data_IF_999351473889
#
_entry.id   IF_999351473889
#
_cell.length_a   1.000
_cell.length_b   1.000
_cell.length_c   1.000
_cell.angle_alpha   90.00
_cell.angle_beta   90.00
_cell.angle_gamma   90.00
#
_symmetry.space_group_name_H-M   'P 1'
#
loop_
_entity.id
_entity.type
_entity.pdbx_description
1 polymer ?
#
# COMPACT_ATOMS: atom_id res chain seq x y z
N UNK A 1 -16.60 -28.23 -3.05
CA UNK A 1 -16.21 -28.13 -1.89
C UNK A 1 -15.68 -27.19 -1.84
N UNK A 2 -16.03 -26.07 -1.10
CA UNK A 2 -14.91 -24.31 -1.37
C UNK A 2 -13.91 -24.84 0.03
N UNK A 3 -13.46 -25.91 0.66
CA UNK A 3 -12.23 -25.89 1.53
C UNK A 3 -11.52 -26.51 0.19
N UNK A 4 -11.45 -27.06 -0.57
CA UNK A 4 -10.23 -27.45 -1.58
C UNK A 4 -10.04 -25.80 -2.29
N UNK A 5 -10.62 -25.05 -2.76
CA UNK A 5 -10.26 -24.03 -3.13
C UNK A 5 -9.81 -22.70 -2.27
N UNK A 6 -9.83 -22.65 -0.82
CA UNK A 6 -9.37 -21.92 -0.53
C UNK A 6 -8.21 -21.25 -0.48
N UNK A 7 -7.10 -21.54 -1.50
CA UNK A 7 -5.73 -21.61 -1.23
C UNK A 7 -5.57 -21.18 -3.05
N UNK A 8 -6.73 -21.89 -3.88
CA UNK A 8 -6.18 -21.39 -4.99
C UNK A 8 -6.61 -20.24 -5.83
N UNK A 9 -5.55 -19.18 -5.71
CA UNK A 9 -5.73 -17.92 -6.23
C UNK A 9 -6.43 -17.66 -7.35
N UNK A 10 -7.05 -18.67 -8.58
CA UNK A 10 -7.66 -18.07 -9.20
C UNK A 10 -9.25 -18.37 -9.02
N UNK A 11 -9.46 -18.93 -8.15
CA UNK A 11 -10.74 -18.99 -7.11
C UNK A 11 -11.07 -17.50 -6.68
N UNK A 12 -10.02 -17.78 -5.85
CA UNK A 12 -10.38 -16.15 -5.12
C UNK A 12 -10.47 -14.78 -5.79
N UNK A 13 -9.70 -15.06 -6.65
CA UNK A 13 -9.95 -13.72 -8.17
C UNK A 13 -11.32 -14.04 -8.72
N UNK A 14 -11.55 -14.91 -8.95
CA UNK A 14 -13.45 -15.16 -9.26
C UNK A 14 -14.21 -14.92 -8.66
N UNK A 15 -14.30 -14.99 -6.98
CA UNK A 15 -15.27 -14.29 -6.28
C UNK A 15 -15.08 -13.04 -6.21
N UNK A 16 -14.45 -12.58 -6.24
CA UNK A 16 -13.73 -11.06 -5.70
C UNK A 16 -14.32 -10.49 -7.04
N UNK A 17 -14.15 -10.89 -8.51
CA UNK A 17 -14.62 -10.43 -9.92
C UNK A 17 -16.67 -10.12 -9.46
N UNK A 18 -16.83 -11.28 -9.15
CA UNK A 18 -18.45 -11.64 -8.64
C UNK A 18 -18.99 -10.44 -7.93
N UNK A 19 -18.00 -10.45 -6.81
CA UNK A 19 -18.46 -9.61 -6.08
C UNK A 19 -18.57 -8.41 -6.45
N UNK A 20 -17.45 -7.66 -7.34
CA UNK A 20 -17.93 -6.23 -7.82
C UNK A 20 -18.97 -6.05 -8.55
N UNK A 21 -19.34 -7.28 -9.15
CA UNK A 21 -20.18 -6.61 -9.88
C UNK A 21 -21.61 -6.97 -9.41
N UNK A 22 -21.87 -8.00 -8.47
CA UNK A 22 -22.83 -7.83 -7.60
C UNK A 22 -22.98 -6.40 -6.14
N UNK A 23 -22.23 -6.05 -5.92
CA UNK A 23 -21.91 -4.68 -5.20
C UNK A 23 -22.19 -3.59 -6.55
N UNK A 24 -22.21 -3.49 -7.45
CA UNK A 24 -22.08 -2.46 -8.24
C UNK A 24 -23.08 -2.60 -8.84
N UNK A 25 -23.93 -3.34 -8.92
CA UNK A 25 -26.06 -2.92 -9.19
C UNK A 25 -26.56 -2.71 -7.85
N UNK A 26 -26.09 -3.01 -7.32
CA UNK A 26 -27.26 -2.88 -5.78
C UNK A 26 -26.92 -0.64 -5.58
N UNK A 27 -26.48 -0.14 -6.34
CA UNK A 27 -26.22 0.99 -5.75
C UNK A 27 -26.63 2.02 -7.34
N UNK A 28 -27.23 2.01 -7.85
CA UNK A 28 -27.35 3.40 -8.81
C UNK A 28 -28.07 4.49 -7.80
N UNK A 29 -27.30 5.81 -8.01
CA UNK A 29 -27.96 7.02 -8.12
C UNK A 29 -27.99 7.99 -6.50
N UNK A 30 -27.10 9.02 -6.45
CA UNK A 30 -27.06 9.68 -5.50
C UNK A 30 -25.81 9.90 -4.13
N UNK A 31 -25.29 9.26 -4.24
CA UNK A 31 -24.24 9.25 -3.33
C UNK A 31 -22.88 10.12 -4.06
N UNK A 32 -21.85 10.49 -3.09
CA UNK A 32 -20.79 10.79 -3.27
C UNK A 32 -19.96 9.74 -3.80
N UNK A 33 -18.67 9.98 -4.36
CA UNK A 33 -17.87 8.94 -4.93
C UNK A 33 -17.37 7.91 -3.68
N UNK A 34 -16.79 9.43 -2.99
CA UNK A 34 -16.21 8.20 -1.81
C UNK A 34 -17.36 7.43 -0.61
N UNK A 35 -18.59 7.97 -0.88
CA UNK A 35 -19.30 7.27 -0.17
C UNK A 35 -20.09 5.69 -0.51
N UNK A 36 -20.05 6.24 -2.22
CA UNK A 36 -20.26 4.95 -2.83
C UNK A 36 -19.78 3.90 -2.41
N UNK A 37 -17.91 4.12 -2.23
CA UNK A 37 -16.65 3.26 -2.17
C UNK A 37 -17.24 3.15 -0.93
N UNK A 38 -17.25 3.15 0.14
CA UNK A 38 -17.47 2.16 1.65
C UNK A 38 -18.70 1.56 1.75
N UNK A 39 -19.93 2.19 0.62
CA UNK A 39 -21.05 1.28 1.07
C UNK A 39 -21.14 0.19 0.15
N UNK A 40 -20.10 0.21 -1.20
CA UNK A 40 -20.10 -1.15 -1.96
C UNK A 40 -19.03 -2.25 -0.94
N UNK A 41 -18.01 -1.17 -0.94
CA UNK A 41 -17.19 -2.17 0.34
C UNK A 41 -18.01 -3.40 1.31
N UNK A 42 -18.35 -2.23 1.70
CA UNK A 42 -19.47 -2.32 2.93
C UNK A 42 -20.60 -3.79 2.74
N UNK A 43 -20.99 -3.80 1.30
CA UNK A 43 -22.23 -4.52 0.57
C UNK A 43 -21.67 -5.95 0.44
N UNK A 44 -20.01 -5.54 -0.30
CA UNK A 44 -19.31 -6.90 -0.89
C UNK A 44 -19.01 -8.05 1.05
N UNK A 45 -18.85 -7.05 1.66
CA UNK A 45 -18.26 -8.10 3.10
C UNK A 45 -19.96 -8.83 3.62
N UNK A 46 -20.70 -7.81 3.43
CA UNK A 46 -22.26 -8.57 3.93
C UNK A 46 -22.54 -9.56 3.35
N UNK A 47 -22.50 -9.76 1.18
CA UNK A 47 -23.09 -10.61 0.28
C UNK A 47 -21.49 -11.85 0.82
N UNK A 48 -20.42 -11.88 1.00
CA UNK A 48 -19.45 -13.03 1.87
C UNK A 48 -19.57 -13.44 2.96
N UNK A 49 -20.54 -12.29 3.79
CA UNK A 49 -21.13 -13.44 4.80
C UNK A 49 -21.97 -13.97 5.02
N UNK A 50 -23.11 -13.78 3.87
CA UNK A 50 -24.22 -14.11 3.73
C UNK A 50 -24.34 -15.35 2.58
N UNK A 51 -22.82 -15.81 1.72
CA UNK A 51 -22.90 -16.75 0.57
C UNK A 51 -21.71 -17.69 1.01
N UNK A 52 -20.69 -17.07 1.85
CA UNK A 52 -19.94 -18.54 1.97
C UNK A 52 -20.19 -18.72 3.41
N UNK A 53 -19.99 -19.65 2.97
CA UNK A 53 -20.18 -20.86 5.01
C UNK A 53 -18.84 -22.03 5.24
N UNK A 54 -17.97 -21.94 4.29
CA UNK A 54 -16.70 -21.97 4.86
C UNK A 54 -15.97 -21.10 5.67
N UNK A 55 -15.35 -21.03 7.07
CA UNK A 55 -14.86 -19.71 7.34
C UNK A 55 -13.61 -19.24 7.07
N UNK A 56 -12.80 -20.45 6.67
CA UNK A 56 -11.52 -20.22 6.39
C UNK A 56 -11.35 -19.43 5.01
N UNK A 57 -12.53 -20.10 4.03
CA UNK A 57 -12.41 -18.92 2.51
C UNK A 57 -13.03 -17.61 2.86
N UNK A 58 -14.51 -17.76 3.92
CA UNK A 58 -14.71 -16.60 3.99
C UNK A 58 -14.12 -15.22 4.40
N UNK A 59 -13.08 -15.74 5.72
CA UNK A 59 -11.97 -15.00 6.31
C UNK A 59 -11.06 -14.74 5.10
N UNK A 60 -10.72 -15.37 4.53
CA UNK A 60 -9.59 -15.11 3.20
C UNK A 60 -9.99 -14.12 2.20
N UNK A 61 -11.34 -14.36 1.71
CA UNK A 61 -11.65 -12.92 0.99
C UNK A 61 -12.58 -11.79 1.92
N UNK A 62 -12.74 -11.99 2.88
CA UNK A 62 -12.99 -10.85 4.11
C UNK A 62 -11.88 -9.82 4.64
N UNK A 63 -10.56 -10.56 4.23
CA UNK A 63 -9.31 -10.01 4.60
C UNK A 63 -8.82 -9.52 2.99
N UNK A 64 -8.94 -10.24 1.70
CA UNK A 64 -8.48 -9.34 0.77
C UNK A 64 -9.54 -8.39 0.09
N UNK A 65 -10.79 -8.04 0.28
CA UNK A 65 -11.76 -7.25 0.46
C UNK A 65 -11.11 -5.83 1.34
N UNK A 66 -11.04 -6.05 2.25
CA UNK A 66 -10.33 -5.42 3.68
C UNK A 66 -8.77 -4.57 3.32
N UNK A 67 -8.01 -5.28 2.99
CA UNK A 67 -6.93 -4.66 2.40
C UNK A 67 -6.88 -4.14 1.12
N UNK A 68 -7.71 -4.40 0.18
CA UNK A 68 -7.76 -3.53 -1.04
C UNK A 68 -8.79 -2.34 -0.83
N UNK A 69 -9.25 -2.09 0.09
CA UNK A 69 -10.20 -0.87 0.33
C UNK A 69 -9.51 0.17 0.95
N UNK A 70 -8.68 -0.67 2.58
CA UNK A 70 -8.03 0.22 3.25
C UNK A 70 -6.60 0.60 2.29
N UNK A 71 -6.10 0.42 1.24
CA UNK A 71 -5.29 0.63 0.09
C UNK A 71 -5.77 1.87 -0.53
N UNK A 72 -7.13 2.26 -0.67
CA UNK A 72 -7.38 3.24 -1.68
C UNK A 72 -8.32 4.06 -1.29
N UNK A 73 -9.12 3.87 -0.51
CA UNK A 73 -10.02 4.63 0.92
C UNK A 73 -8.83 5.55 1.39
N UNK A 74 -8.35 7.02 1.43
CA UNK A 74 -7.99 7.65 1.90
C UNK A 74 -8.88 8.71 3.18
N UNK A 75 -10.52 8.17 3.01
CA UNK A 75 -11.16 8.87 3.99
C UNK A 75 -10.93 8.13 5.23
N UNK A 76 -10.20 8.78 6.46
CA UNK A 76 -10.49 8.20 7.74
C UNK A 76 -11.63 8.06 8.64
N UNK A 77 -12.71 8.85 8.81
CA UNK A 77 -14.08 8.03 8.86
C UNK A 77 -14.48 6.92 8.33
N UNK A 78 -14.62 7.09 6.88
CA UNK A 78 -15.17 5.80 6.23
C UNK A 78 -14.03 4.55 6.25
N UNK A 79 -13.20 4.63 6.68
CA UNK A 79 -12.21 3.37 7.73
C UNK A 79 -12.48 2.98 8.78
N UNK A 80 -12.95 3.73 9.87
CA UNK A 80 -13.20 3.13 10.48
C UNK A 80 -14.67 2.47 10.92
N UNK A 81 -15.71 3.26 10.08
CA UNK A 81 -16.57 2.27 9.61
C UNK A 81 -16.44 1.27 9.27
N UNK A 82 -15.93 1.13 8.03
CA UNK A 82 -15.14 -0.37 7.07
C UNK A 82 -14.82 -1.62 7.84
N UNK A 83 -13.72 -0.69 8.98
CA UNK A 83 -12.90 -1.90 9.77
C UNK A 83 -13.82 -2.48 10.89
N UNK A 84 -14.68 -1.42 11.44
CA UNK A 84 -15.71 -1.95 12.49
C UNK A 84 -16.87 -2.83 12.02
N UNK A 85 -17.25 -2.81 10.88
CA UNK A 85 -17.63 -4.09 9.96
C UNK A 85 -17.12 -5.23 9.62
N UNK A 86 -15.63 -4.63 9.27
CA UNK A 86 -15.15 -5.81 9.14
C UNK A 86 -14.94 -6.85 10.69
N UNK A 87 -14.11 -6.17 11.00
CA UNK A 87 -14.34 -6.59 12.69
C UNK A 87 -15.46 -7.88 13.12
N UNK A 88 -16.59 -7.17 13.01
CA UNK A 88 -18.01 -7.94 12.95
C UNK A 88 -18.27 -9.25 12.63
N UNK A 89 -17.49 -9.27 11.02
CA UNK A 89 -18.05 -10.48 10.25
C UNK A 89 -16.42 -11.46 10.42
N UNK A 90 -15.35 -11.09 10.25
CA UNK A 90 -14.33 -12.09 9.90
C UNK A 90 -14.22 -12.72 11.79
N UNK A 91 -13.96 -13.75 11.76
CA UNK A 91 -13.50 -14.73 12.74
C UNK A 91 -12.00 -14.62 12.75
N UNK A 92 -10.99 -14.63 12.15
CA UNK A 92 -9.74 -14.42 12.03
C UNK A 92 -8.68 -13.04 12.80
N UNK A 93 -8.06 -13.60 13.78
CA UNK A 93 -7.75 -13.09 14.99
C UNK A 93 -6.58 -12.43 14.74
N UNK A 94 -5.83 -13.21 13.88
CA UNK A 94 -4.41 -12.76 13.07
C UNK A 94 -4.57 -11.34 12.36
N UNK A 95 -5.44 -12.12 11.29
CA UNK A 95 -5.53 -10.67 10.18
C UNK A 95 -5.99 -9.45 10.46
N UNK A 96 -7.24 -9.96 10.99
CA UNK A 96 -8.13 -8.52 12.31
C UNK A 96 -6.97 -7.77 12.79
N UNK A 97 -5.60 -8.07 13.35
CA UNK A 97 -4.55 -7.24 14.32
C UNK A 97 -3.85 -6.83 13.15
N UNK A 98 -3.69 -7.45 11.73
CA UNK A 98 -2.99 -7.00 10.45
C UNK A 98 -3.89 -6.01 9.72
N UNK A 99 -4.66 -6.02 9.83
CA UNK A 99 -5.82 -5.25 9.27
C UNK A 99 -6.08 -3.68 10.07
N UNK A 100 -6.36 -3.97 11.41
CA UNK A 100 -5.82 -2.65 12.39
C UNK A 100 -4.84 -2.14 12.76
N UNK A 101 -3.41 -2.54 11.85
CA UNK A 101 -2.35 -2.08 12.16
C UNK A 101 -2.25 -1.01 10.75
N UNK A 102 -2.52 -1.46 9.60
CA UNK A 102 -2.96 -0.80 8.01
C UNK A 102 -4.12 0.19 8.49
N UNK A 103 -5.19 0.19 9.06
CA UNK A 103 -6.22 1.07 9.21
C UNK A 103 -5.23 2.18 9.90
N UNK A 104 -4.83 2.17 11.01
CA UNK A 104 -3.99 3.08 11.68
C UNK A 104 -3.10 3.73 11.08
N UNK A 105 -1.94 2.53 10.27
CA UNK A 105 -0.87 3.21 9.37
C UNK A 105 -1.54 4.72 8.55
N UNK A 106 -2.39 4.32 7.70
CA UNK A 106 -2.76 4.90 6.77
C UNK A 106 -3.41 6.42 7.57
N UNK A 107 -4.10 6.07 8.79
CA UNK A 107 -4.48 7.58 9.39
C UNK A 107 -3.36 8.58 9.84
N UNK A 108 -1.83 7.87 10.13
CA UNK A 108 -1.08 8.81 10.07
C UNK A 108 -0.28 9.47 8.63
N UNK A 109 -0.93 8.61 7.35
CA UNK A 109 -0.58 9.08 5.98
C UNK A 109 -1.26 10.08 5.19
N UNK A 110 -1.68 10.79 6.45
CA UNK A 110 -3.04 11.93 5.57
C UNK A 110 -2.25 12.88 5.12
N UNK A 111 -2.76 13.89 4.09
CA UNK A 111 -2.21 15.01 3.73
C UNK A 111 -1.87 15.85 4.65
N UNK A 112 -1.24 16.97 4.95
CA UNK A 112 -1.07 17.10 5.80
C UNK A 112 0.41 17.36 7.30
N UNK A 113 0.40 15.88 7.34
CA UNK A 113 0.81 15.23 8.40
C UNK A 113 2.34 14.81 8.18
N UNK A 114 3.07 15.09 9.07
CA UNK A 114 4.50 14.71 9.21
C UNK A 114 4.26 12.98 8.95
N UNK A 115 5.37 12.37 7.80
CA UNK A 115 5.47 10.95 7.71
C UNK A 115 6.53 10.46 8.53
N UNK A 116 5.50 9.05 9.01
CA UNK A 116 6.35 8.87 10.78
C UNK A 116 7.73 8.51 10.06
N UNK A 117 8.53 8.39 10.84
CA UNK A 117 9.84 8.49 11.28
C UNK A 117 10.20 6.85 10.92
N UNK A 118 10.97 5.92 10.02
CA UNK A 118 11.93 5.39 9.66
C UNK A 118 13.49 5.13 9.77
N UNK A 119 14.00 4.18 9.68
CA UNK A 119 15.61 4.16 9.39
C UNK A 119 15.56 3.60 7.71
N UNK A 120 16.45 4.31 7.10
CA UNK A 120 17.17 4.07 5.89
C UNK A 120 18.51 3.97 6.29
N UNK A 121 19.05 2.90 4.89
CA UNK A 121 20.38 2.56 4.68
C UNK A 121 21.11 3.72 3.53
N UNK A 122 21.74 4.41 3.40
CA UNK A 122 22.32 5.10 2.12
C UNK A 122 23.37 4.17 1.57
N UNK A 123 23.71 5.07 0.59
CA UNK A 123 24.90 4.29 -0.44
C UNK A 123 25.94 3.63 0.09
N UNK A 124 26.64 4.63 1.03
CA UNK A 124 27.72 4.12 2.26
C UNK A 124 27.14 3.74 3.12
N UNK A 125 26.80 2.59 3.18
CA UNK A 125 25.99 1.56 4.61
C UNK A 125 25.73 2.79 5.67
N UNK A 126 26.01 3.78 5.87
CA UNK A 126 25.12 4.54 7.17
C UNK A 126 23.40 4.35 7.26
N UNK A 127 23.20 4.27 8.51
CA UNK A 127 21.65 4.53 8.54
C UNK A 127 21.67 5.82 9.07
N UNK A 128 20.88 6.40 8.26
CA UNK A 128 19.78 7.97 8.32
C UNK A 128 17.88 7.90 8.36
N UNK A 129 18.06 8.32 8.93
CA UNK A 129 16.35 8.48 9.78
C UNK A 129 15.72 9.21 8.11
N UNK A 130 14.66 8.88 8.04
CA UNK A 130 13.64 9.43 7.25
C UNK A 130 13.19 10.76 7.06
N UNK A 131 13.09 11.55 8.19
CA UNK A 131 12.99 12.97 7.88
C UNK A 131 14.12 13.92 7.67
N UNK A 132 15.34 13.27 7.48
CA UNK A 132 16.40 13.83 6.68
C UNK A 132 16.53 13.98 5.31
N UNK A 133 15.48 13.15 4.78
CA UNK A 133 15.55 12.80 3.51
C UNK A 133 15.23 13.26 2.51
N UNK A 134 14.46 14.46 2.77
CA UNK A 134 13.48 15.17 2.26
C UNK A 134 14.22 16.42 2.71
N UNK A 135 15.06 17.74 1.38
CA UNK A 135 15.29 18.85 1.33
C UNK A 135 14.44 19.71 0.88
N UNK A 136 13.21 19.34 0.23
CA UNK A 136 12.56 20.21 -1.00
C UNK A 136 11.40 19.26 -1.54
N UNK A 137 10.05 19.59 -2.10
CA UNK A 137 9.10 18.75 -2.64
C UNK A 137 9.88 17.43 -2.97
N UNK A 138 9.39 16.29 -2.55
CA UNK A 138 10.16 15.23 -2.92
C UNK A 138 9.03 14.29 -2.89
N UNK A 139 9.19 13.25 -4.10
CA UNK A 139 8.67 12.09 -4.59
C UNK A 139 9.27 10.72 -3.98
N UNK A 140 8.95 9.99 -3.07
CA UNK A 140 9.20 8.83 -2.99
C UNK A 140 8.35 7.40 -3.69
N UNK A 141 9.30 6.83 -3.90
CA UNK A 141 8.79 5.08 -3.99
C UNK A 141 9.76 4.38 -4.27
N UNK A 142 9.21 3.26 -3.96
CA UNK A 142 9.84 1.71 -3.23
C UNK A 142 9.93 0.86 -4.92
N UNK A 143 11.01 -0.16 -4.63
CA UNK A 143 11.09 -1.12 -5.68
C UNK A 143 11.87 -2.58 -4.91
N UNK A 144 12.05 -3.37 -6.02
CA UNK A 144 12.72 -4.81 -5.07
C UNK A 144 13.59 -5.35 -6.41
N UNK A 145 14.60 -5.97 -6.39
CA UNK A 145 15.08 -6.88 -7.43
C UNK A 145 14.36 -7.94 -8.02
N UNK A 146 13.45 -8.23 -7.01
CA UNK A 146 12.96 -9.36 -7.64
C UNK A 146 11.59 -8.82 -8.48
N UNK A 147 11.38 -7.83 -8.84
CA UNK A 147 10.74 -7.00 -10.30
C UNK A 147 11.25 -6.46 -11.32
N UNK A 148 12.49 -6.90 -12.04
CA UNK A 148 13.27 -6.09 -12.46
C UNK A 148 12.68 -5.40 -13.78
N UNK A 149 11.76 -5.97 -14.34
CA UNK A 149 10.67 -4.84 -15.31
C UNK A 149 10.43 -3.50 -14.74
N UNK A 150 9.94 -3.76 -13.10
CA UNK A 150 9.53 -3.00 -12.54
C UNK A 150 10.42 -1.61 -12.17
N UNK A 151 11.78 -2.45 -11.65
CA UNK A 151 12.41 -1.82 -11.15
C UNK A 151 12.60 -0.86 -12.58
N UNK A 152 13.30 -1.40 -13.50
CA UNK A 152 13.88 -0.34 -14.97
C UNK A 152 12.08 0.90 -15.16
N UNK A 153 11.48 0.33 -15.46
CA UNK A 153 10.39 1.42 -16.14
C UNK A 153 9.76 2.16 -15.14
N UNK A 154 10.12 2.04 -13.46
CA UNK A 154 10.02 2.97 -12.63
C UNK A 154 10.63 4.08 -12.77
N UNK A 155 12.15 3.68 -12.58
CA UNK A 155 13.71 4.80 -12.54
C UNK A 155 13.70 5.14 -14.21
N UNK A 156 13.41 4.72 -15.41
CA UNK A 156 13.07 5.27 -16.71
C UNK A 156 11.78 6.39 -16.44
N UNK A 157 10.63 6.27 -15.96
CA UNK A 157 9.83 7.34 -15.71
C UNK A 157 10.01 8.67 -14.79
N UNK A 158 10.82 7.85 -13.72
CA UNK A 158 11.07 9.19 -12.50
C UNK A 158 12.32 9.98 -13.29
N UNK A 159 13.09 9.32 -14.16
CA UNK A 159 14.33 10.25 -14.62
C UNK A 159 13.70 11.38 -15.88
N UNK A 160 12.35 10.85 -16.55
CA UNK A 160 11.24 11.89 -16.93
C UNK A 160 10.68 12.69 -16.30
N UNK A 161 10.33 12.53 -15.26
CA UNK A 161 9.53 13.02 -14.11
C UNK A 161 10.53 13.82 -13.61
N UNK A 162 11.60 13.86 -13.22
CA UNK A 162 13.02 14.86 -12.72
C UNK A 162 13.35 16.05 -14.13
N UNK A 163 13.53 15.55 -15.25
CA UNK A 163 13.24 16.26 -16.74
C UNK A 163 12.24 17.60 -16.40
N UNK A 164 11.15 17.31 -16.26
CA UNK A 164 9.68 17.77 -16.14
C UNK A 164 9.63 18.59 -15.09
N UNK A 165 9.75 18.16 -14.00
CA UNK A 165 9.89 18.53 -12.54
C UNK A 165 11.52 18.99 -11.93
N UNK A 166 12.12 19.83 -12.05
CA UNK A 166 13.47 20.07 -11.60
C UNK A 166 13.46 20.50 -10.11
N UNK A 167 12.81 20.95 -9.83
CA UNK A 167 12.37 21.43 -8.04
C UNK A 167 12.26 20.55 -7.49
N UNK A 168 11.72 18.90 -7.74
CA UNK A 168 11.50 17.98 -6.97
C UNK A 168 12.72 17.29 -6.77
N UNK A 169 12.07 16.64 -5.47
CA UNK A 169 13.39 15.68 -5.31
C UNK A 169 12.99 14.14 -5.56
N UNK A 170 13.59 13.30 -5.93
CA UNK A 170 12.95 12.07 -6.21
C UNK A 170 14.06 11.30 -5.41
N UNK A 171 13.62 10.48 -4.60
CA UNK A 171 13.70 9.17 -3.26
C UNK A 171 13.52 8.22 -3.89
N UNK A 172 13.99 6.88 -4.38
CA UNK A 172 14.11 5.69 -4.41
C UNK A 172 14.32 4.99 -2.27
N UNK A 173 13.15 3.95 -2.50
CA UNK A 173 13.64 3.33 -1.70
C UNK A 173 13.49 1.44 -2.11
N UNK A 174 14.70 0.82 -1.77
CA UNK A 174 15.07 -0.49 -2.31
C UNK A 174 14.64 -1.52 -0.90
N UNK A 175 13.27 -2.17 -1.15
CA UNK A 175 12.32 -2.93 0.00
C UNK A 175 13.42 -4.33 0.45
N UNK A 176 14.82 -4.73 -0.29
CA UNK A 176 15.37 -5.92 -0.30
C UNK A 176 16.61 -5.91 0.97
N UNK A 177 16.54 -6.92 1.95
CA UNK A 177 17.42 -6.79 2.50
C UNK A 177 18.70 -7.18 2.28
N UNK A 178 18.79 -7.41 1.29
CA UNK A 178 20.66 -7.71 0.83
C UNK A 178 21.43 -6.72 0.17
N UNK A 179 22.28 -6.50 1.05
CA UNK A 179 22.44 -5.16 0.91
C UNK A 179 23.75 -5.11 -0.56
N UNK A 180 24.26 -6.23 -0.67
CA UNK A 180 25.29 -6.81 -1.59
C UNK A 180 24.75 -6.76 -2.95
N UNK A 181 23.51 -7.01 -2.98
CA UNK A 181 22.84 -7.09 -4.01
C UNK A 181 22.13 -5.88 -4.51
N UNK A 182 21.46 -5.23 -3.38
CA UNK A 182 21.30 -3.82 -3.92
C UNK A 182 22.43 -2.91 -4.71
N UNK A 183 23.57 -3.18 -4.11
CA UNK A 183 25.12 -2.01 -4.36
C UNK A 183 25.31 -2.25 -6.24
N UNK A 184 25.24 -3.88 -5.88
CA UNK A 184 25.33 -4.42 -7.46
C UNK A 184 24.45 -4.05 -8.59
N UNK A 185 23.22 -3.67 -7.74
CA UNK A 185 22.04 -3.48 -8.86
C UNK A 185 22.60 -1.78 -9.31
N UNK A 186 22.58 -0.60 -8.08
CA UNK A 186 22.54 0.21 -8.36
C UNK A 186 24.11 0.46 -9.52
N UNK A 187 25.15 -0.27 -9.06
CA UNK A 187 26.10 -0.06 -9.86
C UNK A 187 25.95 -0.64 -11.59
N UNK A 188 25.27 -1.63 -11.56
CA UNK A 188 24.83 -1.94 -13.06
C UNK A 188 23.81 -0.78 -13.60
N UNK A 189 22.50 -0.18 -12.83
CA UNK A 189 21.70 0.49 -13.75
C UNK A 189 22.31 2.35 -13.80
N UNK A 190 23.12 2.47 -12.99
CA UNK A 190 22.93 4.16 -12.82
C UNK A 190 22.27 5.27 -12.10
N UNK A 191 21.30 5.00 -11.60
CA UNK A 191 20.34 5.42 -12.07
C UNK A 191 20.21 7.36 -11.24
N UNK A 192 21.15 8.22 -11.93
CA UNK A 192 21.54 9.63 -11.89
C UNK A 192 20.80 10.47 -11.56
N UNK A 193 20.66 11.16 -10.30
CA UNK A 193 19.84 12.22 -10.04
C UNK A 193 18.94 11.75 -9.28
N UNK A 194 18.64 10.40 -8.82
CA UNK A 194 18.09 9.61 -7.81
C UNK A 194 18.50 9.61 -6.87
N UNK A 195 17.79 9.89 -5.88
CA UNK A 195 18.68 9.83 -4.35
C UNK A 195 18.01 8.05 -3.53
N UNK A 196 19.40 7.31 -3.84
CA UNK A 196 19.18 5.80 -3.58
C UNK A 196 19.23 5.58 -2.05
N UNK A 197 18.15 4.74 -1.33
CA UNK A 197 17.83 3.89 0.22
C UNK A 197 17.81 2.64 0.01
N UNK A 198 17.74 2.48 1.08
CA UNK A 198 17.68 0.88 1.79
C UNK A 198 16.57 0.72 2.81
N UNK A 199 15.41 0.24 3.00
CA UNK A 199 14.94 -0.12 4.11
C UNK A 199 15.57 -0.66 4.87
N UNK A 200 15.76 -0.17 6.12
CA UNK A 200 16.68 -0.78 7.28
C UNK A 200 16.28 -2.09 7.82
N UNK A 201 14.98 -1.83 8.05
CA UNK A 201 14.11 -2.44 8.35
C UNK A 201 12.52 -2.41 7.72
N UNK A 202 12.52 -3.65 6.96
CA UNK A 202 10.67 -3.58 6.17
C UNK A 202 9.55 -3.84 7.01
N UNK A 203 9.58 -4.66 7.86
CA UNK A 203 8.44 -4.65 9.22
C UNK A 203 7.85 -3.18 9.24
N UNK A 204 9.02 -2.61 10.11
CA UNK A 204 8.78 -1.18 10.81
C UNK A 204 8.19 -0.29 9.28
N UNK A 205 8.80 -0.56 8.45
CA UNK A 205 8.39 0.34 7.10
C UNK A 205 7.30 -0.21 6.92
N UNK A 206 7.20 -1.10 6.94
CA UNK A 206 5.20 -1.78 6.23
C UNK A 206 4.34 -1.48 6.88
N UNK A 207 4.88 -1.09 8.35
CA UNK A 207 3.93 -1.15 9.34
C UNK A 207 3.61 0.50 9.88
N UNK A 208 4.44 1.43 9.65
CA UNK A 208 5.13 2.65 9.57
C UNK A 208 3.93 3.69 8.15
N UNK A 209 4.33 3.12 6.93
CA UNK A 209 4.09 3.59 5.97
C UNK A 209 3.18 2.99 5.17
N UNK A 210 2.47 1.64 5.71
CA UNK A 210 1.21 1.08 5.00
C UNK A 210 1.61 0.42 3.27
N UNK A 211 3.13 -0.17 3.62
CA UNK A 211 3.98 -0.73 2.35
C UNK A 211 2.95 -2.18 1.96
N UNK A 212 2.27 -2.23 1.68
CA UNK A 212 1.61 -2.94 0.94
C UNK A 212 2.07 -4.10 -0.47
N UNK A 213 2.20 -3.17 -1.03
CA UNK A 213 2.31 -3.52 -2.45
C UNK A 213 3.87 -1.92 -3.03
N UNK A 214 4.79 -2.37 -3.99
CA UNK A 214 5.94 -2.11 -3.97
C UNK A 214 5.59 -0.36 -5.36
N UNK A 215 4.00 -0.65 -5.45
CA UNK A 215 3.97 0.44 -6.55
C UNK A 215 3.69 1.96 -5.71
N UNK A 216 3.22 1.73 -4.17
CA UNK A 216 2.98 3.05 -3.82
C UNK A 216 3.95 4.13 -4.25
N UNK A 217 3.21 5.10 -4.00
CA UNK A 217 4.34 6.61 -3.91
C UNK A 217 3.83 7.23 -2.73
N UNK A 218 4.78 7.98 -2.13
CA UNK A 218 4.24 9.23 -1.00
C UNK A 218 5.20 10.24 -1.47
N UNK A 219 4.34 11.45 -1.65
CA UNK A 219 4.67 12.51 -2.24
C UNK A 219 4.75 13.50 -0.86
N UNK A 220 5.66 14.26 -0.48
CA UNK A 220 6.34 15.19 0.77
C UNK A 220 6.29 16.98 0.15
N UNK A 221 5.67 17.98 0.76
CA UNK A 221 5.21 18.96 0.62
C UNK A 221 7.01 19.70 1.18
N UNK A 222 7.55 20.97 0.74
CA UNK A 222 8.75 21.31 1.11
C UNK A 222 9.24 21.13 2.80
N UNK A 223 8.37 21.25 3.46
CA UNK A 223 8.15 20.74 5.38
C UNK A 223 8.63 19.98 5.43
N UNK A 224 8.38 18.55 4.71
CA UNK A 224 8.62 17.28 4.76
C UNK A 224 6.73 16.62 5.19
N UNK A 225 6.09 17.34 5.29
CA UNK A 225 4.35 17.03 5.27
C UNK A 225 3.61 16.37 4.11
N UNK A 226 2.81 15.17 3.90
CA UNK A 226 2.74 14.57 3.38
C UNK A 226 1.38 15.00 2.43
N UNK A 227 1.65 15.37 1.13
CA UNK A 227 0.88 15.86 0.11
C UNK A 227 0.12 14.31 -0.47
N UNK A 228 0.36 13.49 -0.55
CA UNK A 228 -0.18 12.55 -0.95
C UNK A 228 0.64 11.22 -0.61
N UNK A 229 0.11 9.88 -0.37
CA UNK A 229 0.74 8.89 0.04
C UNK A 229 -0.06 6.98 -0.03
#
# INVERSE_FOLDING_TARGET
NESQFSDYAPFIMYVSHMLNNKATILYHNHLTDVDKELKTNINKLNIVDTLIKNEKVKNKILNNIAFQYLLEDQNVVNNNIFIDKYYKLSSDKSHKNEILKIGNAIQLLRPKFELPIVNLIDTNGKTISSDKISTKETVIFFWTQKLSSHLEATHKKLLLLKQKYPNYQFVAVNLDKDQEAWTKTLAKYKFNGISEYRCADFEDLKEKWAITKVHRTIILDKKGLIKNA
#
